data_IF_558918625992
#
_entry.id   IF_558918625992
#
_cell.length_a   1.000
_cell.length_b   1.000
_cell.length_c   1.000
_cell.angle_alpha   90.00
_cell.angle_beta   90.00
_cell.angle_gamma   90.00
#
_symmetry.space_group_name_H-M   'P 1'
#
loop_
_entity.id
_entity.type
_entity.pdbx_description
1 polymer ?
#
# COMPACT_ATOMS: atom_id res chain seq x y z
N UNK A 1 7.72 4.19 -3.01
CA UNK A 1 6.98 5.00 -3.59
C UNK A 1 6.62 4.84 -2.01
N UNK A 2 5.77 3.87 -1.33
CA UNK A 2 5.50 4.09 0.00
C UNK A 2 6.27 3.91 1.18
N UNK A 3 7.27 2.62 1.21
CA UNK A 3 8.22 1.96 2.13
C UNK A 3 9.27 3.94 2.34
N UNK A 4 9.37 4.83 1.83
CA UNK A 4 9.81 6.00 2.78
C UNK A 4 8.80 6.69 3.79
N UNK A 5 7.66 6.79 3.23
CA UNK A 5 6.42 6.92 4.43
C UNK A 5 6.89 6.52 6.03
N UNK A 6 7.57 4.86 5.61
CA UNK A 6 7.25 3.71 7.18
C UNK A 6 8.37 4.25 7.21
N UNK A 7 9.48 4.60 7.01
CA UNK A 7 10.73 4.60 7.76
C UNK A 7 10.97 4.92 9.26
N UNK A 8 10.32 6.17 9.75
CA UNK A 8 10.12 6.70 10.95
C UNK A 8 9.45 5.46 11.62
N UNK A 9 8.17 4.73 11.54
CA UNK A 9 8.04 3.61 12.14
C UNK A 9 7.69 2.32 11.56
N UNK A 10 8.99 1.05 11.22
CA UNK A 10 8.74 0.51 10.91
C UNK A 10 8.03 -0.86 11.06
N UNK A 11 7.72 -1.41 12.44
CA UNK A 11 7.37 -2.33 13.21
C UNK A 11 5.41 -2.01 12.95
N UNK A 12 4.95 -0.76 12.93
CA UNK A 12 3.56 -0.50 13.11
C UNK A 12 3.20 -0.75 11.43
N UNK A 13 3.89 -0.72 10.38
CA UNK A 13 3.36 -1.10 9.23
C UNK A 13 4.35 -2.38 8.34
N UNK A 14 4.87 -3.12 9.18
CA UNK A 14 5.44 -4.83 9.23
C UNK A 14 4.54 -5.36 8.11
N UNK A 15 3.17 -5.62 8.29
CA UNK A 15 2.31 -6.50 8.06
C UNK A 15 1.10 -5.65 6.58
N UNK A 16 1.52 -4.82 6.58
CA UNK A 16 1.16 -3.85 5.46
C UNK A 16 2.25 -4.29 4.48
N UNK A 17 3.09 -3.82 4.36
CA UNK A 17 4.39 -3.92 4.02
C UNK A 17 5.15 -5.01 3.37
N UNK A 18 4.53 -6.41 4.15
CA UNK A 18 4.80 -8.13 3.81
C UNK A 18 3.72 -8.10 2.46
N UNK A 19 2.56 -7.32 2.85
CA UNK A 19 1.33 -8.01 1.85
C UNK A 19 1.61 -6.92 0.91
N UNK A 20 2.15 -5.91 0.47
CA UNK A 20 2.49 -5.31 -0.52
C UNK A 20 3.50 -5.82 -1.58
N UNK A 21 4.54 -6.48 -0.83
CA UNK A 21 5.88 -7.33 -1.22
C UNK A 21 5.00 -8.65 -1.84
N UNK A 22 3.96 -9.01 -1.41
CA UNK A 22 3.33 -9.88 -2.48
C UNK A 22 2.23 -9.99 -3.36
N UNK A 23 2.06 -8.75 -3.62
CA UNK A 23 1.21 -8.38 -4.90
C UNK A 23 2.14 -8.25 -6.48
N UNK A 24 0.91 -8.90 -7.73
CA UNK A 24 2.06 -9.12 -8.36
C UNK A 24 2.40 -7.69 -9.54
N UNK A 25 3.62 -7.49 -10.26
CA UNK A 25 4.18 -6.28 -10.65
C UNK A 25 2.89 -6.25 -11.94
N UNK A 26 2.25 -5.15 -11.48
CA UNK A 26 1.08 -4.63 -12.56
C UNK A 26 -0.39 -4.59 -11.64
N UNK A 27 -0.11 -5.06 -10.63
CA UNK A 27 -1.64 -4.49 -10.12
C UNK A 27 -1.61 -3.12 -9.65
N UNK A 28 -2.50 -2.37 -9.64
CA UNK A 28 -3.01 -0.95 -9.28
C UNK A 28 -2.75 -1.12 -7.69
N UNK A 29 -2.71 -0.52 -6.94
CA UNK A 29 -2.92 -0.04 -5.42
C UNK A 29 -3.65 0.23 -5.06
N UNK A 30 -4.43 -0.01 -3.76
CA UNK A 30 -5.74 0.02 -3.17
C UNK A 30 -6.21 1.00 -3.20
N UNK A 31 -5.19 1.97 -2.65
CA UNK A 31 -5.39 3.03 -2.37
C UNK A 31 -5.37 4.33 -3.50
N UNK A 32 -4.76 3.93 -4.97
CA UNK A 32 -4.89 4.02 -6.03
C UNK A 32 -6.09 3.60 -6.92
N UNK A 33 -6.97 3.18 -6.53
CA UNK A 33 -8.14 2.17 -7.18
C UNK A 33 -9.35 3.38 -7.13
N UNK A 34 -9.54 3.77 -7.84
CA UNK A 34 -10.84 5.11 -7.78
C UNK A 34 -11.96 4.39 -8.05
N UNK A 35 -12.09 3.40 -8.36
CA UNK A 35 -13.54 2.51 -8.59
C UNK A 35 -13.86 1.73 -6.76
N UNK A 36 -12.87 1.79 -6.41
CA UNK A 36 -13.96 1.25 -4.60
C UNK A 36 -14.19 2.28 -4.05
N UNK A 37 -13.42 3.56 -4.16
CA UNK A 37 -14.21 4.59 -3.32
C UNK A 37 -14.81 5.77 -4.21
N UNK A 38 -16.40 5.79 -3.70
CA UNK A 38 -17.67 6.73 -4.59
C UNK A 38 -16.91 7.83 -4.42
N UNK A 39 -16.96 8.77 -5.31
CA UNK A 39 -16.21 10.12 -4.89
C UNK A 39 -17.37 11.03 -4.81
N UNK A 40 -17.95 11.50 -3.77
CA UNK A 40 -18.99 12.35 -3.11
C UNK A 40 -18.37 13.70 -3.45
#
# INVERSE_FOLDING_TARGET
>A
EVEIFVGPRPEQYTWILKLLKTRKPGEIQPYKRKDLYPIK
#
